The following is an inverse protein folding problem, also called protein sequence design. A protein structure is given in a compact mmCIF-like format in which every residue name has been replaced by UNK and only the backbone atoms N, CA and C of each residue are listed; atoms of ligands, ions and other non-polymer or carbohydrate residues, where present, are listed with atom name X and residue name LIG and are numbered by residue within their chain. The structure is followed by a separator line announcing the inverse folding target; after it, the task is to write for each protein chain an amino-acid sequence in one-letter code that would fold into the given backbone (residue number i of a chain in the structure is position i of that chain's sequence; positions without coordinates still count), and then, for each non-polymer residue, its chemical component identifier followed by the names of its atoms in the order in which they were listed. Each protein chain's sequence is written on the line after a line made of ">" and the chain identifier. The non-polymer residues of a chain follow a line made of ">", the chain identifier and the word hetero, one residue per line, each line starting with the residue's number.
data_IF_814230420700
#
_entry.id   IF_814230420700
#
_cell.length_a   1.000
_cell.length_b   1.000
_cell.length_c   1.000
_cell.angle_alpha   90.00
_cell.angle_beta   90.00
_cell.angle_gamma   90.00
#
_symmetry.space_group_name_H-M   'P 1'
#
loop_
_entity.id
_entity.type
_entity.pdbx_description
1 polymer ?
#
# COMPACT_ATOMS: atom_id res chain seq x y z
N UNK A 1 12.26 0.58 -7.13
CA UNK A 1 11.88 -1.16 -5.95
C UNK A 1 12.16 -2.58 -7.14
N UNK A 2 12.51 -3.42 -6.36
CA UNK A 2 13.33 -4.73 -6.95
C UNK A 2 12.15 -4.97 -7.47
N UNK A 3 12.80 -5.61 -9.32
CA UNK A 3 11.47 -5.99 -10.06
C UNK A 3 11.43 -7.67 -9.56
N UNK A 4 10.05 -7.85 -9.58
CA UNK A 4 9.74 -9.56 -9.49
C UNK A 4 10.31 -9.88 -8.01
N UNK A 5 9.96 -8.94 -7.43
CA UNK A 5 9.86 -9.24 -5.67
C UNK A 5 8.67 -8.25 -4.67
N UNK A 6 8.28 -8.76 -4.12
CA UNK A 6 7.15 -8.49 -2.78
C UNK A 6 7.77 -7.81 -2.09
N UNK A 7 7.48 -6.16 -1.89
CA UNK A 7 8.58 -5.12 -1.38
C UNK A 7 7.31 -4.66 -0.65
N UNK A 8 7.45 -4.96 1.01
CA UNK A 8 6.30 -4.07 1.61
C UNK A 8 6.88 -2.65 1.92
N UNK A 9 5.78 -1.48 1.61
CA UNK A 9 5.65 -0.05 1.76
C UNK A 9 5.71 0.35 3.35
N UNK A 10 6.56 1.13 2.81
CA UNK A 10 6.76 1.61 3.94
C UNK A 10 6.12 2.76 4.15
N UNK A 11 5.03 3.27 5.19
CA UNK A 11 4.65 4.59 5.97
C UNK A 11 5.00 5.24 6.95
N UNK A 12 6.14 5.70 6.65
CA UNK A 12 7.00 6.71 8.17
C UNK A 12 6.51 7.44 8.55
N UNK A 13 4.87 8.41 8.22
CA UNK A 13 4.16 9.24 9.16
C UNK A 13 2.90 8.35 9.43
N UNK A 14 2.49 8.72 10.45
CA UNK A 14 0.99 8.18 11.22
C UNK A 14 0.39 9.24 11.49
N UNK A 15 -0.61 9.34 10.80
CA UNK A 15 -1.77 10.97 10.63
C UNK A 15 -2.35 10.61 11.37
N UNK A 16 -3.40 8.94 11.50
CA UNK A 16 -4.86 8.80 12.41
C UNK A 16 -4.17 7.55 13.19
N UNK A 17 -3.60 7.42 13.83
CA UNK A 17 -3.72 6.00 14.60
C UNK A 17 -3.70 6.47 15.95
N UNK A 18 -5.30 6.67 16.42
CA UNK A 18 -5.61 7.00 17.63
C UNK A 18 -5.26 6.10 18.70
N UNK A 19 -5.31 4.33 18.50
CA UNK A 19 -5.02 3.71 19.55
C UNK A 19 -3.36 2.46 18.96
N UNK A 20 -3.11 3.62 18.46
CA UNK A 20 -1.17 3.15 18.09
C UNK A 20 -1.53 1.54 17.36
N UNK A 21 -2.14 1.52 17.16
CA UNK A 21 -2.27 -0.15 16.01
C UNK A 21 -1.67 0.24 14.90
N UNK A 22 -1.08 0.94 14.45
CA UNK A 22 0.34 0.93 12.99
C UNK A 22 1.57 1.05 13.84
N UNK A 23 2.47 0.46 13.46
CA UNK A 23 3.74 0.46 13.93
C UNK A 23 5.03 0.59 12.64
N UNK A 24 5.28 1.91 12.90
CA UNK A 24 6.29 2.73 11.46
C UNK A 24 7.37 1.93 11.36
N UNK A 25 8.15 1.26 12.52
CA UNK A 25 8.99 0.44 12.79
C UNK A 25 8.42 -0.84 11.72
N UNK A 26 7.83 -1.78 11.75
CA UNK A 26 7.47 -2.95 11.07
C UNK A 26 6.49 -2.79 10.08
N UNK A 27 6.06 -1.48 10.01
CA UNK A 27 5.08 -1.13 8.92
C UNK A 27 4.09 -1.97 8.38
N UNK A 28 3.55 -2.19 9.87
CA UNK A 28 2.58 -3.22 9.93
C UNK A 28 1.33 -2.32 11.11
N UNK A 29 0.31 -2.82 10.43
CA UNK A 29 -1.04 -2.35 11.37
C UNK A 29 -1.59 -3.62 12.68
N UNK A 30 -1.91 -3.61 13.30
CA UNK A 30 -2.36 -5.18 14.63
C UNK A 30 -3.41 -4.52 15.04
N UNK A 31 -4.70 -5.59 14.74
CA UNK A 31 -5.60 -5.20 15.12
C UNK A 31 -5.83 -5.47 16.86
N UNK A 32 -6.44 -4.76 17.73
CA UNK A 32 -6.25 -4.41 19.15
C UNK A 32 -7.57 -5.62 19.31
N UNK A 33 -8.39 -6.06 18.62
CA UNK A 33 -9.54 -6.76 19.07
C UNK A 33 -10.27 -7.37 17.90
N UNK A 34 -10.54 -8.72 18.38
CA UNK A 34 -11.30 -9.64 16.89
C UNK A 34 -12.67 -8.82 16.21
N UNK A 35 -13.11 -8.50 14.92
CA UNK A 35 -13.60 -8.19 14.75
C UNK A 35 -13.71 -7.79 12.57
N UNK A 36 -14.21 -7.00 12.38
CA UNK A 36 -14.16 -6.54 11.09
C UNK A 36 -13.58 -5.14 10.84
N UNK A 37 -12.45 -5.18 9.98
CA UNK A 37 -11.68 -4.07 9.60
C UNK A 37 -11.96 -3.24 8.47
N UNK A 38 -12.24 -2.09 8.07
CA UNK A 38 -11.99 -1.69 6.88
C UNK A 38 -10.51 -1.07 6.77
N UNK A 39 -9.95 -1.27 5.67
CA UNK A 39 -8.76 -1.38 5.63
C UNK A 39 -8.72 -0.48 3.90
N UNK A 40 -7.95 0.32 3.80
CA UNK A 40 -7.98 1.25 2.49
C UNK A 40 -6.25 1.80 2.45
N UNK A 41 -5.86 2.31 1.24
CA UNK A 41 -4.73 2.43 0.79
C UNK A 41 -5.18 2.99 -0.41
N UNK A 42 -3.80 3.84 -0.60
CA UNK A 42 -3.61 4.65 -1.95
C UNK A 42 -2.09 4.74 -1.76
N UNK A 43 -1.74 3.92 -2.79
CA UNK A 43 0.28 4.54 -3.45
C UNK A 43 0.24 5.01 -4.59
N UNK A 44 1.19 6.11 -4.63
CA UNK A 44 1.42 6.38 -5.59
C UNK A 44 2.78 5.88 -6.02
N UNK A 45 3.03 5.59 -7.73
CA UNK A 45 3.60 4.85 -8.40
C UNK A 45 4.25 6.15 -9.41
N UNK A 46 5.06 6.02 -9.50
CA UNK A 46 6.26 7.45 -10.19
C UNK A 46 7.00 6.02 -11.44
N UNK A 47 7.30 6.53 -12.52
CA UNK A 47 8.14 6.02 -13.34
C UNK A 47 7.27 4.69 -13.88
N UNK A 48 6.32 4.04 -13.98
CA UNK A 48 5.90 2.68 -14.61
C UNK A 48 6.30 2.51 -15.73
N UNK A 49 6.61 1.68 -15.93
CA UNK A 49 7.39 0.94 -16.80
C UNK A 49 6.44 -0.08 -17.65
N UNK A 50 6.41 0.30 -18.99
CA UNK A 50 5.70 -0.38 -20.10
C UNK A 50 5.82 -1.88 -20.57
N UNK A 51 6.90 -1.98 -20.44
CA UNK A 51 7.50 -2.93 -20.52
C UNK A 51 7.35 -4.31 -19.22
N UNK A 52 6.71 -4.04 -18.27
CA UNK A 52 6.32 -4.56 -16.93
C UNK A 52 4.97 -5.68 -17.93
N UNK A 53 4.83 -6.76 -17.41
CA UNK A 53 3.78 -7.83 -17.31
C UNK A 53 2.65 -6.96 -16.71
N UNK A 54 3.16 -7.04 -15.97
CA UNK A 54 1.96 -6.49 -14.43
C UNK A 54 2.60 -5.73 -13.44
N UNK A 55 1.98 -4.43 -12.74
CA UNK A 55 2.17 -4.35 -10.87
C UNK A 55 0.76 -4.13 -10.15
N UNK A 56 1.13 -4.62 -9.36
CA UNK A 56 -0.14 -4.95 -8.02
C UNK A 56 0.56 -4.23 -6.69
N UNK A 57 -0.52 -3.47 -6.17
CA UNK A 57 -0.75 -3.40 -5.10
C UNK A 57 -1.13 -4.44 -3.95
N UNK A 58 -0.94 -4.73 -2.32
CA UNK A 58 -1.57 -5.62 -1.95
C UNK A 58 -1.93 -5.32 -1.09
N UNK A 59 -3.01 -5.73 0.12
CA UNK A 59 -3.16 -5.13 1.38
C UNK A 59 -3.45 -6.72 1.83
N UNK A 60 -1.97 -7.27 2.60
CA UNK A 60 -1.98 -8.62 3.15
C UNK A 60 -2.33 -8.89 4.72
N UNK A 61 -3.37 -9.40 5.06
CA UNK A 61 -3.49 -9.66 6.45
C UNK A 61 -2.79 -11.11 6.86
N UNK A 62 -3.03 -11.38 8.07
CA UNK A 62 -2.72 -12.53 8.55
C UNK A 62 -2.81 -13.50 8.03
N UNK A 63 -4.36 -13.83 7.16
CA UNK A 63 -5.43 -14.78 7.08
C UNK A 63 -5.96 -14.72 5.33
N UNK A 64 -5.82 -13.55 4.82
CA UNK A 64 -5.38 -13.15 3.52
C UNK A 64 -5.07 -12.12 2.43
N UNK A 65 -4.96 -12.29 1.45
CA UNK A 65 -4.00 -11.28 0.44
C UNK A 65 -5.28 -10.51 -0.49
N UNK A 66 -5.32 -9.21 -0.40
CA UNK A 66 -6.16 -8.37 -1.00
C UNK A 66 -5.81 -8.03 -1.73
N UNK A 67 -5.69 -8.12 -3.73
CA UNK A 67 -4.51 -7.79 -4.52
C UNK A 67 -5.33 -6.93 -5.55
N UNK A 68 -4.60 -5.73 -6.30
CA UNK A 68 -5.64 -4.49 -7.14
C UNK A 68 -4.32 -5.04 -8.40
N UNK A 69 -4.91 -4.78 -9.91
CA UNK A 69 -3.42 -5.35 -10.68
C UNK A 69 -3.77 -4.08 -11.46
N UNK A 70 -2.40 -3.72 -12.26
CA UNK A 70 -2.45 -3.19 -13.58
C UNK A 70 -1.91 -3.30 -14.80
N UNK A 71 -2.05 -3.66 -15.66
CA UNK A 71 -1.18 -3.95 -17.09
C UNK A 71 -0.86 -2.40 -17.16
N UNK A 72 0.73 -2.33 -17.21
CA UNK A 72 0.62 -1.05 -17.47
C UNK A 72 1.15 -0.90 -19.29
N UNK A 73 0.53 -1.19 -19.85
CA UNK A 73 0.51 -2.06 -21.40
C UNK A 73 0.21 -0.44 -22.31
N UNK A 74 0.49 0.92 -21.99
CA UNK A 74 0.19 2.25 -22.14
C UNK A 74 1.08 2.37 -23.31
N UNK A 75 0.72 3.82 -24.14
CA UNK A 75 1.66 3.67 -25.13
C UNK A 75 2.84 4.24 -25.01
N UNK A 76 3.83 4.98 -23.77
CA UNK A 76 4.74 5.38 -23.05
C UNK A 76 4.73 5.01 -21.46
N UNK A 77 5.64 5.43 -20.96
CA UNK A 77 6.05 5.16 -19.02
C UNK A 77 5.29 6.12 -18.47
N UNK A 78 4.45 5.75 -17.58
CA UNK A 78 4.12 6.84 -17.02
C UNK A 78 4.77 7.03 -15.96
N UNK A 79 4.64 8.86 -15.93
CA UNK A 79 5.68 9.40 -14.66
C UNK A 79 5.16 9.35 -13.39
N UNK A 80 3.65 9.76 -13.12
CA UNK A 80 2.90 9.61 -11.97
C UNK A 80 1.52 8.47 -12.35
N UNK A 81 1.14 7.49 -11.26
CA UNK A 81 -0.37 6.87 -11.36
C UNK A 81 -0.19 6.16 -9.79
N UNK A 82 -1.39 6.96 -9.72
CA UNK A 82 -1.87 5.98 -8.09
C UNK A 82 -2.95 4.88 -8.21
N UNK A 83 -2.24 3.86 -7.54
CA UNK A 83 -3.49 3.10 -7.13
C UNK A 83 -4.20 2.69 -5.80
N UNK A 84 -5.49 2.79 -5.52
CA UNK A 84 -6.10 2.50 -3.99
C UNK A 84 -6.96 1.39 -4.38
N UNK A 85 -7.08 1.05 -2.74
CA UNK A 85 -7.97 -0.33 -2.78
C UNK A 85 -8.90 -0.08 -1.25
N UNK A 86 -9.63 -0.88 -1.28
CA UNK A 86 -10.35 -1.04 0.05
C UNK A 86 -10.83 -2.00 0.43
N UNK A 87 -10.42 -2.67 1.65
CA UNK A 87 -10.64 -4.20 1.74
C UNK A 87 -11.53 -4.11 3.20
N UNK A 88 -12.58 -4.74 3.22
CA UNK A 88 -13.08 -5.35 4.83
C UNK A 88 -12.64 -6.79 5.12
N UNK A 89 -11.71 -6.72 6.00
CA UNK A 89 -11.12 -7.83 6.14
C UNK A 89 -11.62 -8.51 7.82
N UNK A 90 -11.66 -9.65 8.13
CA UNK A 90 -11.98 -10.29 9.02
C UNK A 90 -10.31 -10.91 9.83
N UNK A 91 -10.18 -9.91 10.88
CA UNK A 91 -8.98 -10.09 11.80
C UNK A 91 -9.66 -10.83 13.30
N UNK A 92 -8.68 -11.32 13.80
CA UNK A 92 -8.36 -11.85 15.13
C UNK A 92 -7.70 -10.28 15.79
N UNK A 93 -7.95 -11.02 17.43
CA UNK A 93 -6.84 -9.79 18.44
C UNK A 93 -5.42 -10.43 17.66
N UNK A 94 -4.53 -9.69 17.56
CA UNK A 94 -3.03 -9.23 17.04
C UNK A 94 -3.06 -9.93 16.08
N UNK A 95 -3.75 -10.24 15.14
CA UNK A 95 -3.61 -10.06 13.62
C UNK A 95 -3.09 -8.74 12.70
N UNK A 96 -2.63 -9.32 11.75
CA UNK A 96 -1.83 -8.09 11.24
C UNK A 96 -2.09 -7.68 9.66
N UNK A 97 -1.97 -6.67 9.28
CA UNK A 97 -2.25 -6.22 7.85
C UNK A 97 -0.90 -5.46 7.49
N UNK A 98 -0.40 -4.89 6.10
CA UNK A 98 0.68 -4.14 5.97
C UNK A 98 0.04 -4.02 4.01
N UNK A 99 0.55 -2.89 3.39
CA UNK A 99 0.99 -2.84 2.62
C UNK A 99 2.42 -3.88 1.46
N UNK A 100 1.78 -4.28 0.33
CA UNK A 100 2.77 -4.68 -0.36
C UNK A 100 2.94 -4.12 -1.98
N UNK A 101 4.23 -3.76 -2.49
CA UNK A 101 4.16 -4.04 -4.11
C UNK A 101 4.84 -4.87 -4.63
N UNK A 102 4.43 -5.28 -6.25
CA UNK A 102 5.15 -6.17 -6.90
C UNK A 102 5.06 -5.44 -8.32
N UNK A 103 6.71 -5.45 -9.12
CA UNK A 103 6.35 -5.18 -10.33
C UNK A 103 6.91 -6.58 -10.74
N UNK A 104 5.79 -7.15 -11.87
CA UNK A 104 6.38 -8.69 -12.75
C UNK A 104 6.96 -7.75 -13.74
N UNK A 105 8.09 -8.64 -13.82
CA UNK A 105 8.93 -8.29 -15.20
C UNK A 105 9.18 -6.72 -15.10
N UNK A 106 9.74 -6.39 -17.23
CA UNK A 106 10.15 -5.55 -17.06
C UNK A 106 11.42 -4.84 -16.98
N UNK A 107 12.18 -4.03 -17.28
CA UNK A 107 13.50 -3.75 -17.87
C UNK A 107 14.01 -2.12 -16.39
N UNK A 108 12.91 -1.16 -16.26
CA UNK A 108 13.32 -0.13 -15.22
C UNK A 108 12.16 -0.09 -13.92
N UNK A 109 12.46 -0.09 -12.95
CA UNK A 109 12.21 -0.12 -11.49
C UNK A 109 10.98 0.96 -11.44
N UNK A 110 9.77 1.01 -11.41
CA UNK A 110 8.72 1.32 -10.28
C UNK A 110 9.05 2.41 -9.02
N UNK A 111 8.60 3.54 -8.58
CA UNK A 111 9.60 3.90 -7.72
C UNK A 111 7.85 4.18 -6.70
N UNK A 112 7.30 4.00 -5.23
CA UNK A 112 6.73 5.03 -4.79
C UNK A 112 7.11 5.79 -4.47
N UNK A 113 5.87 7.36 -4.17
CA UNK A 113 6.60 8.38 -4.10
C UNK A 113 5.55 8.48 -2.70
N UNK A 114 5.58 9.36 -1.55
CA UNK A 114 5.03 9.92 -0.82
C UNK A 114 4.24 10.71 -0.93
N UNK A 115 4.98 11.54 -2.16
CA UNK A 115 4.12 13.02 -2.24
C UNK A 115 4.91 14.19 -1.39
N UNK A 116 4.56 15.53 -0.75
CA UNK A 116 5.21 16.24 -0.06
C UNK A 116 4.77 16.62 1.47
N UNK A 117 5.31 15.88 1.91
CA UNK A 117 5.01 16.26 3.55
C UNK A 117 5.40 17.41 4.20
N UNK A 118 6.23 18.16 3.64
CA UNK A 118 6.75 19.60 4.06
C UNK A 118 5.79 20.84 3.74
N UNK A 119 5.28 19.95 3.03
CA UNK A 119 3.84 21.56 2.15
C UNK A 119 2.91 22.03 3.38
N UNK A 120 2.31 23.06 2.73
CA UNK A 120 1.57 23.51 4.01
C UNK A 120 0.02 23.46 3.66
N UNK A 121 -0.68 23.18 3.78
CA UNK A 121 -0.88 21.80 4.42
C UNK A 121 0.23 20.62 3.53
N UNK A 122 0.51 19.48 4.57
CA UNK A 122 0.88 18.55 3.38
C UNK A 122 0.06 18.11 2.80
N UNK A 123 0.87 17.83 1.83
CA UNK A 123 0.62 16.45 0.67
C UNK A 123 1.07 15.10 0.73
N UNK A 124 -0.09 14.41 1.22
CA UNK A 124 0.03 13.16 1.38
C UNK A 124 -0.37 12.08 0.35
N UNK A 125 0.78 11.59 -0.76
CA UNK A 125 0.47 10.79 -2.45
C UNK A 125 0.03 9.32 -1.93
N UNK A 126 0.73 8.75 -1.04
CA UNK A 126 0.69 7.31 -0.48
C UNK A 126 0.12 6.89 1.08
N UNK A 127 -0.67 6.37 1.61
CA UNK A 127 -0.81 6.61 2.64
C UNK A 127 -2.12 4.95 3.04
N UNK A 128 -2.27 4.69 4.08
CA UNK A 128 -2.53 3.29 4.45
C UNK A 128 -3.29 3.84 5.75
N UNK A 129 -4.72 2.83 6.31
CA UNK A 129 -5.46 3.33 7.29
C UNK A 129 -6.15 2.06 7.20
N UNK A 130 -6.67 1.94 8.79
CA UNK A 130 -7.19 0.81 9.15
C UNK A 130 -7.92 1.46 10.31
N UNK A 131 -9.14 0.89 10.69
CA UNK A 131 -9.80 0.86 11.51
C UNK A 131 -11.46 -0.18 11.78
N UNK A 132 -11.71 -0.44 13.14
CA UNK A 132 -12.89 -1.53 13.43
C UNK A 132 -13.85 -0.89 12.94
N UNK A 133 -15.17 -1.77 12.03
CA UNK A 133 -16.13 -1.56 12.25
C UNK A 133 -17.26 -2.25 12.81
N UNK A 134 -16.36 -3.08 13.59
CA UNK A 134 -17.52 -3.75 14.66
C UNK A 134 -17.98 -5.39 15.13
#
# INVERSE_FOLDING_TARGET
>A
MAINTLVKIEFNSVTYDQASNYNNTTDTFTAPVTGKYLLTTTVRLDQIDTAADWVSIRITTSNREYRRFIDPNFSADLNQFALSMTAIADMDANDTAHVEFKQSGGTAQVDVNSGNPTESPPQLDTFFSGYLLG
#
